data_IF_621779468111
#
_entry.id   IF_621779468111
#
_cell.length_a   1.000
_cell.length_b   1.000
_cell.length_c   1.000
_cell.angle_alpha   90.00
_cell.angle_beta   90.00
_cell.angle_gamma   90.00
#
_symmetry.space_group_name_H-M   'P 1'
#
loop_
_entity.id
_entity.type
_entity.pdbx_description
1 polymer ?
#
# COMPACT_ATOMS: atom_id res chain seq x y z
N UNK A 1 6.79 -4.06 15.79
CA UNK A 1 5.41 -3.58 15.76
C UNK A 1 4.77 -3.15 14.28
N UNK A 2 5.83 -3.62 13.40
CA UNK A 2 4.66 -3.73 11.86
C UNK A 2 4.29 -2.30 11.36
N UNK A 3 4.43 -0.85 11.39
CA UNK A 3 4.48 0.22 10.96
C UNK A 3 5.16 0.04 9.54
N UNK A 4 6.26 -0.49 9.36
CA UNK A 4 7.01 -0.62 7.28
C UNK A 4 5.88 -1.36 6.97
N UNK A 5 5.28 -2.42 7.90
CA UNK A 5 4.83 -3.31 6.65
C UNK A 5 3.44 -3.08 6.79
N UNK A 6 2.45 -2.05 7.56
CA UNK A 6 1.06 -1.34 7.43
C UNK A 6 1.54 -0.63 5.82
N UNK A 7 2.73 0.35 5.95
CA UNK A 7 2.72 1.37 4.62
C UNK A 7 3.04 0.08 3.14
N UNK A 8 3.84 -0.68 3.52
CA UNK A 8 4.00 -1.65 1.99
C UNK A 8 2.88 -2.59 1.74
N UNK A 9 1.62 -2.32 2.42
CA UNK A 9 0.29 -3.37 2.17
C UNK A 9 -0.43 -2.33 1.46
N UNK A 10 -0.36 -1.03 2.32
CA UNK A 10 -0.99 0.07 1.86
C UNK A 10 -0.67 0.67 0.15
N UNK A 11 0.60 0.51 -0.04
CA UNK A 11 1.21 0.70 -1.19
C UNK A 11 1.35 -0.27 -1.97
N UNK A 12 0.77 -0.91 -1.82
CA UNK A 12 0.57 -2.72 -2.77
C UNK A 12 1.86 -3.06 -2.93
N UNK A 13 3.18 -3.04 -2.39
CA UNK A 13 4.52 -3.54 -2.35
C UNK A 13 4.21 -5.27 -1.72
N UNK A 14 3.34 -4.96 -0.63
CA UNK A 14 2.60 -6.59 0.03
C UNK A 14 0.97 -6.66 -0.32
N UNK A 15 1.17 -7.92 -0.58
CA UNK A 15 -0.58 -8.73 -0.38
C UNK A 15 -0.45 -9.21 1.18
N UNK A 16 -1.66 -8.37 1.47
CA UNK A 16 -2.34 -8.83 3.17
C UNK A 16 -2.24 -10.21 2.84
N UNK A 17 -1.68 -11.21 3.82
CA UNK A 17 -2.59 -12.11 4.26
C UNK A 17 -4.27 -12.44 4.52
N UNK A 18 -4.39 -11.53 4.40
CA UNK A 18 -5.95 -11.72 4.81
C UNK A 18 -6.64 -9.88 5.21
N UNK A 19 -7.87 -9.64 5.06
CA UNK A 19 -9.00 -8.89 5.33
C UNK A 19 -9.06 -7.89 4.00
N UNK A 20 -9.14 -6.69 4.03
CA UNK A 20 -9.28 -6.01 2.79
C UNK A 20 -8.85 -4.39 2.93
N UNK A 21 -7.92 -4.06 1.84
CA UNK A 21 -7.29 -2.72 1.77
C UNK A 21 -8.54 -2.01 0.65
N UNK A 22 -9.26 -1.12 1.06
CA UNK A 22 -10.07 -0.25 0.49
C UNK A 22 -10.06 1.22 0.48
N UNK A 23 -9.85 1.95 -0.79
CA UNK A 23 -9.82 3.61 -1.19
C UNK A 23 -10.23 3.77 -2.18
N UNK A 24 -11.07 4.89 -1.93
CA UNK A 24 -12.12 5.13 -2.49
C UNK A 24 -12.83 4.33 -3.18
N UNK A 25 -14.02 2.93 -2.49
CA UNK A 25 -14.28 2.34 -2.84
C UNK A 25 -14.15 1.09 -3.72
N UNK A 26 -12.27 1.76 -4.10
CA UNK A 26 -11.94 0.30 -4.58
C UNK A 26 -11.21 -1.02 -3.76
N UNK A 27 -11.06 -2.04 -4.34
CA UNK A 27 -10.39 -2.63 -3.68
C UNK A 27 -8.81 -3.01 -3.87
N UNK A 28 -7.65 -2.57 -3.05
CA UNK A 28 -6.51 -2.54 -3.63
C UNK A 28 -5.81 -3.57 -3.50
N UNK A 29 -6.15 -4.46 -2.93
CA UNK A 29 -5.96 -6.09 -2.92
C UNK A 29 -4.85 -6.54 -4.16
N UNK A 30 -3.77 -7.39 -3.96
CA UNK A 30 -2.91 -7.67 -5.25
C UNK A 30 -2.81 -6.79 -6.53
N UNK A 31 -3.31 -5.25 -6.12
CA UNK A 31 -2.83 -4.52 -7.17
C UNK A 31 -1.96 -4.30 -7.11
N UNK A 32 -0.74 -4.18 -8.35
CA UNK A 32 0.56 -3.38 -8.36
C UNK A 32 1.09 -2.17 -7.97
N UNK A 33 1.76 -2.10 -6.75
CA UNK A 33 2.42 -0.81 -6.42
C UNK A 33 2.35 0.63 -7.29
N UNK A 34 2.47 0.91 -8.57
CA UNK A 34 2.23 1.59 -9.62
C UNK A 34 1.19 1.79 -9.77
N UNK A 35 0.24 0.94 -9.85
CA UNK A 35 -1.32 0.81 -9.64
C UNK A 35 -2.17 1.23 -8.71
N UNK A 36 -1.90 1.59 -7.67
CA UNK A 36 -2.35 2.17 -6.67
C UNK A 36 -1.93 3.33 -6.63
N UNK A 37 -0.60 3.78 -6.72
CA UNK A 37 -0.04 5.03 -7.04
C UNK A 37 -1.02 5.74 -7.79
N UNK A 38 -1.32 5.47 -9.49
CA UNK A 38 -2.39 6.01 -9.96
C UNK A 38 -3.57 6.45 -9.25
N UNK A 39 -4.28 5.45 -8.26
CA UNK A 39 -5.48 5.80 -8.28
C UNK A 39 -5.16 7.40 -6.98
N UNK A 40 -3.64 7.69 -6.46
CA UNK A 40 -3.99 8.87 -5.71
C UNK A 40 -2.98 8.83 -4.64
N UNK A 41 -2.61 7.25 -4.03
CA UNK A 41 -1.77 6.60 -3.08
C UNK A 41 -0.29 7.12 -3.30
N UNK A 42 0.29 8.15 -2.36
CA UNK A 42 1.76 8.22 -2.54
C UNK A 42 2.44 7.91 -1.61
N UNK A 43 3.74 7.25 -1.56
CA UNK A 43 4.18 7.42 -0.09
C UNK A 43 5.58 8.07 -0.48
N UNK A 44 5.95 8.91 0.51
CA UNK A 44 7.38 9.01 1.03
C UNK A 44 8.20 8.07 1.68
N UNK A 45 10.04 8.40 1.10
CA UNK A 45 10.54 7.31 1.81
C UNK A 45 11.81 8.22 2.63
N UNK A 46 11.71 7.84 3.90
CA UNK A 46 12.48 8.08 4.91
C UNK A 46 13.56 8.08 4.61
N UNK A 47 14.66 8.88 4.27
CA UNK A 47 15.86 8.78 3.97
C UNK A 47 16.87 8.25 5.10
N UNK A 48 16.87 7.56 5.39
CA UNK A 48 17.54 6.28 6.17
C UNK A 48 18.94 6.80 5.97
N UNK A 49 19.81 7.83 7.05
CA UNK A 49 21.05 8.40 6.78
C UNK A 49 21.37 8.19 8.51
#
# INVERSE_FOLDING_TARGET
AGKTTLFNIITGIYIPTGGKVVFKDRLLNRMHAWDVARQGIGRTFQNIR
#
